data_IF_712105286227
#
_entry.id   IF_712105286227
#
_cell.length_a   1.000
_cell.length_b   1.000
_cell.length_c   1.000
_cell.angle_alpha   90.00
_cell.angle_beta   90.00
_cell.angle_gamma   90.00
#
_symmetry.space_group_name_H-M   'P 1'
#
loop_
_entity.id
_entity.type
_entity.pdbx_description
1 polymer ?
#
# COMPACT_ATOMS: atom_id res chain seq x y z
N UNK A 1 -6.18 17.05 11.85
CA UNK A 1 -6.76 16.14 11.51
C UNK A 1 -5.82 14.81 10.35
N UNK A 2 -5.61 13.86 10.89
CA UNK A 2 -4.76 13.13 9.93
C UNK A 2 -5.42 12.04 9.01
N UNK A 3 -5.14 12.45 7.59
CA UNK A 3 -5.96 11.75 6.67
C UNK A 3 -5.03 10.67 6.09
N UNK A 4 -5.88 9.77 5.67
CA UNK A 4 -4.76 8.54 4.92
C UNK A 4 -5.29 8.82 3.60
N UNK A 5 -4.47 8.00 2.76
CA UNK A 5 -5.16 7.47 1.45
C UNK A 5 -4.93 6.19 1.30
N UNK A 6 -5.42 5.76 0.53
CA UNK A 6 -5.40 4.23 0.49
C UNK A 6 -5.31 3.69 -0.63
N UNK A 7 -4.51 2.51 -1.14
CA UNK A 7 -4.84 1.83 -2.25
C UNK A 7 -4.43 0.35 -2.23
N UNK A 8 -5.84 -0.41 -2.98
CA UNK A 8 -5.78 -1.78 -3.23
C UNK A 8 -5.34 -2.01 -4.26
N UNK A 9 -4.04 -3.58 -4.24
CA UNK A 9 -3.37 -3.79 -5.24
C UNK A 9 -3.64 -5.39 -5.46
N UNK A 10 -3.83 -5.81 -6.39
CA UNK A 10 -3.35 -7.88 -6.52
C UNK A 10 -2.22 -8.09 -6.15
N UNK A 11 -2.21 -9.24 -5.65
CA UNK A 11 -0.79 -9.65 -5.33
C UNK A 11 -1.01 -11.06 -6.27
N UNK A 12 -0.62 -10.71 -7.69
CA UNK A 12 -0.42 -11.93 -8.27
C UNK A 12 0.61 -12.48 -8.51
N UNK A 13 1.72 -11.75 -8.40
CA UNK A 13 3.01 -12.64 -8.27
C UNK A 13 3.86 -12.00 -7.25
N UNK A 14 5.34 -12.14 -7.51
CA UNK A 14 5.83 -11.46 -6.17
C UNK A 14 6.16 -9.85 -6.43
N UNK A 15 5.75 -9.43 -5.31
CA UNK A 15 5.07 -7.64 -5.41
C UNK A 15 5.94 -6.68 -4.49
N UNK A 16 7.65 -7.90 -4.76
CA UNK A 16 8.38 -7.24 -3.37
C UNK A 16 8.89 -6.32 -3.75
N UNK A 17 9.23 -6.12 -5.31
CA UNK A 17 9.94 -4.74 -5.82
C UNK A 17 8.98 -3.70 -5.68
N UNK A 18 7.69 -3.98 -6.24
CA UNK A 18 6.64 -2.96 -6.17
C UNK A 18 6.30 -2.36 -4.74
N UNK A 19 6.32 -3.39 -3.54
CA UNK A 19 6.27 -2.72 -2.32
C UNK A 19 6.84 -1.95 -1.63
N UNK A 20 8.43 -2.56 -2.47
CA UNK A 20 9.74 -1.12 -1.86
C UNK A 20 9.75 -0.22 -2.06
N UNK A 21 8.99 -0.29 -3.59
CA UNK A 21 8.87 0.98 -4.13
C UNK A 21 7.77 2.08 -3.77
N UNK A 22 6.89 1.59 -3.06
CA UNK A 22 5.93 2.16 -2.47
C UNK A 22 6.12 3.03 -1.34
N UNK A 23 6.51 1.51 -0.56
CA UNK A 23 7.11 1.89 0.71
C UNK A 23 8.41 3.01 0.65
N UNK A 24 8.78 3.17 -0.28
CA UNK A 24 9.90 3.92 -0.60
C UNK A 24 8.60 5.62 -0.41
N UNK A 25 7.59 5.44 -1.66
CA UNK A 25 7.42 6.48 -1.21
C UNK A 25 6.06 6.87 -0.26
N UNK A 26 6.43 6.32 0.62
CA UNK A 26 5.53 6.44 2.03
C UNK A 26 4.11 5.56 2.44
N UNK A 27 3.93 4.63 1.53
CA UNK A 27 3.10 3.39 1.68
C UNK A 27 3.23 2.35 2.79
N UNK A 28 2.80 2.18 3.40
CA UNK A 28 2.46 1.38 4.42
C UNK A 28 1.02 -0.04 4.15
N UNK A 29 1.80 -1.35 3.54
CA UNK A 29 0.93 -2.23 3.99
C UNK A 29 0.51 -2.81 5.23
N UNK A 30 -1.11 -2.94 5.43
CA UNK A 30 -1.74 -2.74 6.22
C UNK A 30 -2.64 -3.87 6.48
N UNK A 31 -3.20 -4.62 5.16
CA UNK A 31 -3.42 -5.81 5.44
C UNK A 31 -3.17 -6.51 3.80
N UNK A 32 -3.66 -8.02 3.79
CA UNK A 32 -3.79 -8.51 2.58
C UNK A 32 -5.10 -9.83 2.91
N UNK A 33 -5.69 -9.77 1.78
CA UNK A 33 -6.47 -10.76 1.69
C UNK A 33 -7.02 -11.32 0.53
N UNK A 34 -7.31 -12.79 0.26
CA UNK A 34 -7.49 -12.86 -0.95
C UNK A 34 -7.02 -12.85 -1.91
N UNK A 35 -5.48 -12.36 -2.15
CA UNK A 35 -5.00 -12.05 -2.86
C UNK A 35 -5.16 -10.61 -3.35
N UNK A 36 -5.81 -9.62 -2.37
CA UNK A 36 -5.14 -8.62 -2.72
C UNK A 36 -4.46 -7.54 -1.38
N UNK A 37 -3.98 -6.50 -1.42
CA UNK A 37 -3.07 -6.14 -0.60
C UNK A 37 -3.94 -4.61 -0.64
N UNK A 38 -4.00 -4.09 0.70
CA UNK A 38 -4.02 -3.10 1.05
C UNK A 38 -3.24 -1.99 1.82
N UNK A 39 -2.99 -1.20 1.02
CA UNK A 39 -2.10 -0.31 1.81
C UNK A 39 -2.72 1.24 1.71
N UNK A 40 -2.01 1.57 2.75
CA UNK A 40 -2.32 3.49 3.25
C UNK A 40 -1.16 4.16 3.33
N UNK A 41 -1.36 5.57 2.98
CA UNK A 41 -0.45 6.71 3.03
C UNK A 41 -1.07 8.12 3.35
N UNK A 42 -0.36 8.77 4.85
CA UNK A 42 -0.66 9.75 5.33
C UNK A 42 -0.55 11.03 4.06
N UNK A 43 -1.91 11.78 3.78
CA UNK A 43 -2.66 12.43 3.21
C UNK A 43 -2.03 13.70 4.08
N UNK A 44 -1.01 14.74 3.39
CA UNK A 44 -0.77 16.01 3.67
C UNK A 44 -1.39 16.43 2.85
N UNK A 45 -2.19 18.21 3.47
CA UNK A 45 -2.61 19.03 2.58
C UNK A 45 -1.21 19.96 1.76
#
# INVERSE_FOLDING_TARGET
>A
MKRYEYKTLYALFRQERKLNQWGYEGWELVAVDGGKMYLKREFKD
#
